data_IF_124258200727
#
_entry.id   IF_124258200727
#
_cell.length_a   1.000
_cell.length_b   1.000
_cell.length_c   1.000
_cell.angle_alpha   90.00
_cell.angle_beta   90.00
_cell.angle_gamma   90.00
#
_symmetry.space_group_name_H-M   'P 1'
#
loop_
_entity.id
_entity.type
_entity.pdbx_description
1 polymer ?
#
# COMPACT_ATOMS: atom_id res chain seq x y z
N UNK A 1 -23.97 -3.54 -38.96
CA UNK A 1 -23.11 -4.17 -38.42
C UNK A 1 -21.94 -3.59 -38.49
N UNK A 2 -21.25 -3.27 -37.88
CA UNK A 2 -19.70 -2.70 -37.73
C UNK A 2 -19.07 -3.55 -36.76
N UNK A 3 -18.77 -3.70 -37.64
CA UNK A 3 -17.30 -4.80 -38.01
C UNK A 3 -16.27 -4.60 -36.91
N UNK A 4 -16.47 -5.14 -35.86
CA UNK A 4 -15.21 -5.09 -34.70
C UNK A 4 -14.15 -5.54 -35.35
N UNK A 5 -12.99 -4.97 -35.90
CA UNK A 5 -11.92 -5.37 -36.31
C UNK A 5 -10.60 -5.80 -34.74
N UNK A 6 -10.75 -7.25 -35.01
CA UNK A 6 -9.74 -7.73 -33.86
C UNK A 6 -8.64 -6.79 -33.74
N UNK A 7 -8.54 -5.94 -32.89
CA UNK A 7 -7.23 -5.45 -33.08
C UNK A 7 -5.69 -6.17 -32.61
N UNK A 8 -4.87 -6.65 -32.51
CA UNK A 8 -3.93 -7.53 -32.51
C UNK A 8 -3.25 -6.57 -31.42
N UNK A 9 -2.85 -7.28 -29.37
CA UNK A 9 -2.35 -6.35 -28.81
C UNK A 9 -1.27 -6.60 -28.94
N UNK A 10 -0.33 -5.02 -28.68
CA UNK A 10 0.40 -4.68 -28.66
C UNK A 10 0.96 -4.05 -27.05
N UNK A 11 2.33 -4.59 -26.79
CA UNK A 11 3.06 -3.90 -25.81
C UNK A 11 3.90 -2.65 -26.55
N UNK A 12 4.14 -1.88 -24.63
CA UNK A 12 5.20 -0.62 -25.24
C UNK A 12 5.96 -0.48 -24.08
N UNK A 13 5.86 -1.60 -23.21
CA UNK A 13 6.75 -1.57 -21.81
C UNK A 13 7.91 -2.07 -21.74
N UNK A 14 8.56 -3.34 -22.48
CA UNK A 14 9.63 -3.30 -22.51
C UNK A 14 9.86 -4.15 -24.16
N UNK A 15 10.90 -4.00 -24.47
CA UNK A 15 11.37 -5.30 -25.38
C UNK A 15 12.96 -5.50 -25.86
N UNK A 16 13.57 -6.48 -26.12
CA UNK A 16 14.88 -7.04 -26.36
C UNK A 16 14.99 -7.17 -27.87
N UNK A 17 16.44 -7.32 -28.53
CA UNK A 17 17.21 -7.81 -29.64
C UNK A 17 18.06 -8.77 -28.68
N UNK A 18 19.01 -9.28 -29.96
CA UNK A 18 20.16 -10.05 -29.60
C UNK A 18 21.48 -9.39 -29.10
N UNK A 19 21.50 -7.48 -28.85
CA UNK A 19 22.11 -6.95 -27.89
C UNK A 19 21.48 -5.49 -27.76
N UNK A 20 20.54 -5.51 -27.05
CA UNK A 20 19.58 -4.22 -26.70
C UNK A 20 18.44 -4.72 -25.67
N UNK A 21 18.18 -4.25 -24.68
CA UNK A 21 16.82 -4.21 -23.79
C UNK A 21 16.78 -2.99 -24.10
N UNK A 22 15.08 -2.53 -23.98
CA UNK A 22 14.63 -1.58 -23.94
C UNK A 22 13.43 -1.93 -22.74
N UNK A 23 13.52 -0.38 -22.36
CA UNK A 23 12.51 -0.41 -21.59
C UNK A 23 11.35 1.39 -21.90
N UNK A 24 10.42 0.54 -22.29
CA UNK A 24 9.55 1.77 -22.80
C UNK A 24 10.59 2.17 -24.15
N UNK A 25 10.64 3.46 -24.48
CA UNK A 25 11.78 4.41 -25.28
C UNK A 25 13.61 3.90 -25.08
N UNK A 26 13.74 3.94 -24.00
CA UNK A 26 14.77 3.88 -23.08
C UNK A 26 15.84 2.83 -23.10
N UNK A 27 16.95 2.66 -23.66
CA UNK A 27 17.51 1.43 -23.47
C UNK A 27 17.95 0.93 -22.54
N UNK A 28 18.20 0.09 -21.81
CA UNK A 28 18.55 0.12 -20.42
C UNK A 28 20.16 -0.47 -20.36
N UNK A 29 20.47 -0.38 -21.01
CA UNK A 29 22.23 -0.59 -21.28
C UNK A 29 22.93 1.18 -20.62
N UNK A 30 22.12 1.65 -21.95
CA UNK A 30 23.26 3.33 -22.03
C UNK A 30 21.87 4.14 -21.76
N UNK A 31 20.87 3.87 -21.37
CA UNK A 31 19.98 5.68 -20.38
C UNK A 31 19.56 4.84 -19.17
N UNK A 32 19.82 3.81 -19.05
CA UNK A 32 19.31 3.31 -17.37
C UNK A 32 20.14 2.87 -16.35
N UNK A 33 20.96 2.00 -16.91
CA UNK A 33 22.09 1.21 -15.77
C UNK A 33 22.67 2.42 -15.53
N UNK A 34 23.28 2.77 -14.19
CA UNK A 34 24.56 3.49 -13.42
C UNK A 34 23.64 5.36 -13.88
N UNK A 35 22.48 5.47 -14.30
CA UNK A 35 21.86 6.51 -14.69
C UNK A 35 20.53 7.18 -13.93
N UNK A 36 20.01 6.01 -13.63
CA UNK A 36 18.99 6.20 -13.10
C UNK A 36 18.60 5.24 -11.32
N UNK A 37 18.14 5.93 -10.28
CA UNK A 37 17.11 5.20 -9.53
C UNK A 37 16.80 3.88 -9.50
N UNK A 38 16.37 3.21 -8.94
CA UNK A 38 14.92 1.82 -9.08
C UNK A 38 13.90 2.62 -9.21
N UNK A 39 13.46 3.72 -8.33
CA UNK A 39 12.56 3.92 -7.68
C UNK A 39 12.38 4.86 -9.07
N UNK A 40 12.99 5.77 -9.67
CA UNK A 40 13.14 6.33 -10.97
C UNK A 40 12.00 5.46 -11.81
N UNK A 41 13.21 4.38 -12.33
CA UNK A 41 12.41 3.38 -13.37
C UNK A 41 11.20 3.06 -13.45
N UNK A 42 10.85 2.76 -11.61
CA UNK A 42 9.87 1.68 -11.31
C UNK A 42 8.17 2.74 -11.84
N UNK A 43 8.71 4.07 -11.13
CA UNK A 43 7.67 5.37 -11.53
C UNK A 43 7.75 5.41 -13.06
N UNK A 44 8.59 5.46 -13.97
CA UNK A 44 8.78 5.45 -15.34
C UNK A 44 7.75 4.53 -15.69
N UNK A 45 7.99 3.47 -15.60
CA UNK A 45 7.25 2.18 -15.68
C UNK A 45 6.13 2.37 -15.43
N UNK A 46 5.48 2.40 -14.07
CA UNK A 46 4.05 2.23 -13.53
C UNK A 46 3.26 3.41 -14.91
N UNK A 47 3.75 4.69 -14.17
CA UNK A 47 3.09 6.24 -14.74
C UNK A 47 3.17 6.23 -16.16
N UNK A 48 3.94 5.72 -16.80
CA UNK A 48 4.52 6.25 -18.00
C UNK A 48 4.70 7.27 -18.92
N UNK A 49 5.23 8.12 -17.77
CA UNK A 49 5.74 9.61 -18.27
C UNK A 49 7.17 9.62 -16.85
N UNK A 50 8.49 10.36 -17.75
CA UNK A 50 9.61 10.76 -16.67
C UNK A 50 8.57 11.05 -15.13
N UNK A 51 9.10 10.67 -13.92
CA UNK A 51 9.09 11.45 -12.94
C UNK A 51 9.77 12.85 -12.58
N UNK A 52 9.05 13.47 -11.48
CA UNK A 52 10.15 15.04 -10.83
C UNK A 52 10.33 14.63 -10.07
N UNK A 53 11.28 15.63 -9.34
CA UNK A 53 12.26 15.43 -8.33
C UNK A 53 11.26 14.82 -6.98
N UNK A 54 10.28 15.47 -6.97
CA UNK A 54 9.09 15.25 -5.98
C UNK A 54 8.23 13.80 -6.18
N UNK A 55 8.33 13.39 -7.23
CA UNK A 55 7.88 12.27 -7.01
C UNK A 55 8.28 11.05 -6.66
N UNK A 56 9.72 11.11 -6.67
CA UNK A 56 11.21 10.34 -5.88
C UNK A 56 10.45 10.52 -4.65
N UNK A 57 11.01 11.87 -4.33
CA UNK A 57 11.12 12.03 -2.44
C UNK A 57 9.69 11.56 -2.14
N UNK A 58 8.48 11.70 -2.61
CA UNK A 58 7.30 11.17 -2.12
C UNK A 58 7.27 9.73 -2.30
N UNK A 59 7.90 9.09 -3.57
CA UNK A 59 7.68 7.84 -3.46
C UNK A 59 8.34 7.34 -2.25
N UNK A 60 9.79 7.48 -2.16
CA UNK A 60 10.37 7.17 -1.36
C UNK A 60 10.26 6.23 0.39
N UNK A 61 9.64 7.62 0.57
CA UNK A 61 9.31 7.99 2.09
C UNK A 61 8.06 7.39 2.35
N UNK A 62 6.70 6.74 1.38
CA UNK A 62 5.65 6.45 1.04
C UNK A 62 6.20 4.10 1.25
N UNK A 63 6.95 4.29 0.27
CA UNK A 63 8.00 2.77 0.23
C UNK A 63 8.45 2.79 1.64
N UNK A 64 8.69 4.09 2.30
CA UNK A 64 9.61 2.83 3.78
C UNK A 64 8.61 2.92 4.53
N UNK A 65 7.56 3.67 4.94
CA UNK A 65 6.30 3.82 5.89
C UNK A 65 5.63 2.41 5.51
N UNK A 66 5.28 2.00 4.15
CA UNK A 66 5.01 0.81 4.21
C UNK A 66 5.40 -0.40 4.83
N UNK A 67 7.09 -0.55 4.44
CA UNK A 67 7.72 -1.64 4.71
C UNK A 67 7.65 -2.64 5.47
N UNK A 68 7.72 -1.48 6.94
CA UNK A 68 7.48 -3.11 8.03
C UNK A 68 6.18 -2.54 9.11
N UNK A 69 5.90 -3.27 9.61
CA UNK A 69 5.04 -3.08 11.25
C UNK A 69 4.94 -4.52 11.94
N UNK A 70 6.26 -4.91 11.91
CA UNK A 70 6.62 -6.20 13.06
C UNK A 70 6.14 -7.05 12.15
N UNK A 71 5.80 -8.57 13.37
CA UNK A 71 4.78 -9.73 12.69
C UNK A 71 3.65 -9.85 12.86
N UNK A 72 3.20 -8.95 11.39
CA UNK A 72 2.24 -9.06 11.04
C UNK A 72 1.41 -10.17 9.97
N UNK A 73 0.62 -10.82 10.15
CA UNK A 73 0.20 -11.81 8.98
C UNK A 73 0.76 -12.31 8.13
N UNK A 74 1.35 -10.96 7.36
CA UNK A 74 2.53 -10.93 5.97
C UNK A 74 3.50 -11.73 6.46
N UNK A 75 4.40 -11.20 7.55
CA UNK A 75 5.21 -11.66 7.82
C UNK A 75 5.50 -12.96 8.39
N UNK A 76 4.35 -13.25 9.31
CA UNK A 76 4.54 -14.83 9.77
C UNK A 76 4.45 -15.92 9.26
N UNK A 77 3.39 -15.43 7.82
CA UNK A 77 3.17 -16.47 6.83
C UNK A 77 4.85 -16.45 6.08
N UNK A 78 5.31 -15.60 5.66
CA UNK A 78 6.50 -15.60 4.90
C UNK A 78 7.51 -16.84 5.77
N UNK A 79 7.82 -16.37 7.07
CA UNK A 79 8.74 -16.77 7.89
C UNK A 79 8.21 -18.87 7.84
N UNK A 80 6.74 -18.75 8.49
CA UNK A 80 6.24 -20.23 7.69
C UNK A 80 6.29 -21.13 7.12
N UNK A 81 6.45 -20.32 5.68
CA UNK A 81 6.59 -20.74 4.77
C UNK A 81 7.77 -20.80 4.21
N UNK A 82 9.15 -20.47 4.66
CA UNK A 82 10.52 -20.42 4.44
C UNK A 82 10.94 -21.27 5.61
N UNK A 83 10.23 -21.26 6.56
CA UNK A 83 10.98 -22.77 7.34
C UNK A 83 10.05 -23.74 6.72
N UNK A 84 9.45 -24.21 5.89
CA UNK A 84 8.76 -25.20 5.49
C UNK A 84 9.67 -25.82 4.68
N UNK A 85 9.90 -24.53 3.78
CA UNK A 85 10.59 -24.74 2.05
C UNK A 85 11.94 -23.78 1.81
N UNK A 86 12.82 -24.03 2.50
CA UNK A 86 13.83 -22.84 2.54
C UNK A 86 14.54 -22.86 1.24
N UNK A 87 14.42 -23.96 0.76
CA UNK A 87 15.26 -23.62 -0.87
C UNK A 87 13.75 -23.21 -2.04
N UNK A 88 12.85 -22.40 -1.75
CA UNK A 88 11.55 -21.53 -1.95
C UNK A 88 11.19 -20.13 -2.05
N UNK A 89 12.12 -18.95 -1.96
CA UNK A 89 12.24 -18.02 -1.00
C UNK A 89 10.88 -17.39 -1.79
N UNK A 90 11.17 -17.56 -3.13
CA UNK A 90 9.39 -16.64 -4.06
C UNK A 90 8.50 -16.76 -3.49
N UNK A 91 8.43 -18.25 -2.98
CA UNK A 91 7.11 -19.04 -2.56
C UNK A 91 6.76 -18.53 -1.22
N UNK A 92 7.89 -18.32 -0.25
CA UNK A 92 7.87 -17.79 1.10
C UNK A 92 7.32 -16.14 0.53
N UNK A 93 7.66 -15.33 -0.07
CA UNK A 93 7.39 -14.14 -0.01
C UNK A 93 6.06 -13.95 -0.78
N UNK A 94 5.79 -14.62 -1.64
CA UNK A 94 4.46 -14.64 -2.31
C UNK A 94 3.43 -15.17 -1.02
N UNK A 95 3.39 -16.17 -0.57
CA UNK A 95 2.31 -15.97 0.38
C UNK A 95 1.88 -15.09 1.39
N UNK A 96 3.26 -14.13 1.80
CA UNK A 96 3.33 -12.97 2.41
C UNK A 96 2.73 -12.38 1.83
N UNK A 97 2.55 -11.97 0.76
CA UNK A 97 2.31 -10.77 -0.51
C UNK A 97 0.55 -10.99 -0.63
N UNK A 98 -0.16 -12.69 -0.44
CA UNK A 98 -1.39 -12.80 -0.39
C UNK A 98 -2.28 -12.57 0.93
N UNK A 99 -1.39 -11.96 2.04
CA UNK A 99 -2.04 -11.57 2.88
C UNK A 99 -1.89 -9.75 3.15
N UNK A 100 -1.86 -9.41 2.12
CA UNK A 100 -1.84 -7.71 1.64
C UNK A 100 -3.32 -7.66 0.93
N UNK A 101 -4.34 -7.54 1.63
CA UNK A 101 -5.64 -6.98 1.40
C UNK A 101 -6.14 -5.85 2.22
N UNK A 102 -7.70 -5.89 1.78
CA UNK A 102 -8.80 -4.45 2.22
C UNK A 102 -8.32 -4.15 4.43
N UNK A 103 -7.99 -5.35 4.55
CA UNK A 103 -8.24 -5.34 6.30
C UNK A 103 -6.61 -4.95 6.51
N UNK A 104 -5.58 -5.22 5.65
CA UNK A 104 -4.06 -5.00 6.15
C UNK A 104 -3.30 -4.06 4.91
N UNK A 105 -3.25 -2.37 4.73
CA UNK A 105 -2.59 -1.66 3.68
C UNK A 105 -3.58 -1.54 2.70
N UNK A 106 -3.99 -2.33 2.21
CA UNK A 106 -5.64 -2.15 1.09
C UNK A 106 -6.46 -0.96 1.27
N UNK A 107 -6.49 -0.65 2.59
CA UNK A 107 -7.37 0.86 3.55
C UNK A 107 -7.14 2.31 1.94
N UNK A 108 -5.47 2.09 2.04
CA UNK A 108 -5.24 3.44 1.50
C UNK A 108 -6.08 3.68 -0.30
N UNK A 109 -6.03 2.35 -1.40
CA UNK A 109 -7.30 2.65 -2.30
C UNK A 109 -8.38 2.72 -1.80
N UNK A 110 -8.93 2.27 -1.10
CA UNK A 110 -10.01 3.10 -1.00
C UNK A 110 -10.28 4.60 -0.21
N UNK A 111 -9.12 4.44 0.39
CA UNK A 111 -9.21 5.92 0.82
C UNK A 111 -9.09 6.83 -0.16
N UNK A 112 -7.75 6.70 -1.45
CA UNK A 112 -7.64 7.59 -2.34
C UNK A 112 -9.12 7.50 -2.96
N UNK A 113 -9.85 6.68 -3.69
CA UNK A 113 -11.03 6.65 -4.09
C UNK A 113 -12.22 7.54 -3.36
N UNK A 114 -12.15 8.10 -2.16
CA UNK A 114 -13.27 8.89 -1.13
C UNK A 114 -12.53 10.22 -1.61
N UNK A 115 -10.87 10.54 -1.53
CA UNK A 115 -10.40 11.56 -1.80
C UNK A 115 -10.89 12.28 -3.24
N UNK A 116 -10.46 10.83 -4.35
CA UNK A 116 -11.01 11.43 -5.85
C UNK A 116 -12.47 12.28 -5.72
N UNK A 117 -13.80 11.28 -5.27
CA UNK A 117 -14.58 11.85 -5.15
C UNK A 117 -15.12 13.21 -4.29
N UNK A 118 -14.49 13.52 -3.67
CA UNK A 118 -14.32 15.01 -2.59
C UNK A 118 -13.78 16.06 -3.84
N UNK A 119 -12.58 15.52 -4.78
CA UNK A 119 -12.15 16.59 -5.14
C UNK A 119 -12.33 16.83 -6.58
N UNK A 120 -13.66 15.92 -6.91
CA UNK A 120 -14.37 16.08 -8.04
C UNK A 120 -15.71 16.79 -7.71
N UNK A 121 -15.70 16.99 -6.36
CA UNK A 121 -17.31 17.36 -6.06
C UNK A 121 -17.29 18.92 -5.88
N UNK A 122 -19.03 19.51 -6.27
CA UNK A 122 -18.80 20.78 -6.39
C UNK A 122 -19.15 21.29 -5.06
N UNK A 123 -19.06 20.89 -4.55
CA UNK A 123 -19.13 21.34 -2.68
C UNK A 123 -18.48 19.39 -1.84
N UNK A 124 -16.99 20.30 -1.87
CA UNK A 124 -16.42 18.89 -1.26
C UNK A 124 -16.59 19.02 0.69
N UNK A 125 -17.05 19.75 1.13
CA UNK A 125 -17.34 19.65 2.40
C UNK A 125 -18.81 18.51 2.77
N UNK A 126 -20.05 19.06 1.72
CA UNK A 126 -21.36 18.54 1.76
C UNK A 126 -20.71 17.01 0.88
N UNK A 127 -19.62 16.49 0.37
CA UNK A 127 -19.16 15.20 -0.15
C UNK A 127 -18.48 14.34 1.25
N UNK A 128 -17.86 15.22 1.92
CA UNK A 128 -16.81 14.55 3.03
C UNK A 128 -18.27 14.58 4.07
N UNK A 129 -19.14 15.15 4.32
CA UNK A 129 -19.70 14.73 5.39
C UNK A 129 -20.92 13.85 5.06
N UNK A 130 -21.23 13.79 3.65
CA UNK A 130 -22.01 12.58 3.32
C UNK A 130 -21.64 11.30 3.18
N UNK A 131 -19.96 10.92 2.93
CA UNK A 131 -19.10 10.00 2.96
C UNK A 131 -18.73 9.48 4.75
N UNK A 132 -18.72 10.38 5.33
CA UNK A 132 -18.85 9.89 7.05
C UNK A 132 -19.76 9.76 7.51
N UNK A 133 -21.08 10.58 6.97
CA UNK A 133 -22.56 9.61 7.21
C UNK A 133 -22.98 8.23 7.17
N UNK A 134 -22.11 8.39 5.91
CA UNK A 134 -22.55 6.55 5.32
C UNK A 134 -22.18 5.91 6.15
N UNK A 135 -20.62 5.90 6.11
CA UNK A 135 -19.68 5.09 7.14
C UNK A 135 -20.02 4.87 8.59
N UNK A 136 -20.69 5.73 9.31
CA UNK A 136 -21.30 5.66 10.60
C UNK A 136 -22.58 4.87 10.01
N UNK A 137 -23.81 4.81 9.61
CA UNK A 137 -24.48 4.41 9.21
C UNK A 137 -24.26 2.62 9.19
N UNK A 138 -23.08 2.62 8.24
CA UNK A 138 -22.79 1.24 8.10
C UNK A 138 -21.65 0.25 9.37
N UNK A 139 -21.73 1.40 10.33
CA UNK A 139 -20.94 1.11 12.04
C UNK A 139 -19.67 0.45 11.19
N UNK A 140 -19.09 0.86 10.22
CA UNK A 140 -17.86 0.66 9.90
C UNK A 140 -17.29 1.72 9.17
N UNK A 141 -15.27 1.92 9.71
CA UNK A 141 -14.89 2.85 9.76
C UNK A 141 -14.00 3.48 8.50
N UNK A 142 -14.01 4.58 8.61
CA UNK A 142 -14.06 5.56 6.92
C UNK A 142 -12.46 5.03 6.88
N UNK A 143 -12.14 3.99 5.62
CA UNK A 143 -11.17 4.26 5.07
C UNK A 143 -10.12 5.38 4.90
N UNK A 144 -9.07 4.88 5.69
CA UNK A 144 -7.51 5.95 5.97
C UNK A 144 -7.85 6.43 7.44
N UNK A 145 -8.90 5.91 8.32
CA UNK A 145 -9.42 6.89 9.43
C UNK A 145 -9.08 5.48 10.81
N UNK A 146 -8.81 6.09 12.12
CA UNK A 146 -8.69 5.07 13.25
C UNK A 146 -7.82 4.31 12.55
N UNK A 147 -7.00 4.12 14.36
CA UNK A 147 -6.19 3.25 14.95
C UNK A 147 -6.23 2.67 15.98
N UNK A 148 -5.66 1.75 16.06
CA UNK A 148 -5.67 0.76 17.37
C UNK A 148 -4.80 0.80 18.53
N UNK A 149 -3.67 0.82 18.11
CA UNK A 149 -2.54 1.21 18.58
C UNK A 149 -2.54 2.87 19.19
N UNK A 150 -2.24 3.83 18.05
CA UNK A 150 -1.86 5.05 17.35
C UNK A 150 -3.49 6.13 18.14
N UNK A 151 -2.79 6.91 19.66
CA UNK A 151 -4.11 7.69 19.52
C UNK A 151 -3.06 8.67 20.35
N UNK A 152 -3.47 10.26 20.44
CA UNK A 152 -4.48 10.88 19.41
C UNK A 152 -3.89 10.99 18.10
N UNK A 153 -2.51 10.85 17.85
CA UNK A 153 -2.24 10.99 16.34
C UNK A 153 -1.21 9.90 15.98
N UNK A 154 -1.55 9.62 14.87
CA UNK A 154 -0.34 8.16 14.10
C UNK A 154 0.73 8.91 13.58
N UNK A 155 2.09 8.85 14.42
CA UNK A 155 3.19 10.29 14.10
C UNK A 155 3.61 9.71 12.68
N UNK A 156 4.00 8.84 12.09
CA UNK A 156 3.66 8.33 10.44
C UNK A 156 2.91 8.95 9.69
N UNK A 157 1.47 9.38 9.78
CA UNK A 157 0.36 9.57 9.41
C UNK A 157 0.64 11.26 9.50
N UNK A 158 1.07 12.07 10.29
CA UNK A 158 1.50 13.83 10.47
C UNK A 158 2.93 13.92 9.99
N UNK A 159 3.97 13.11 10.11
CA UNK A 159 4.76 12.70 9.32
C UNK A 159 4.52 13.14 7.87
N UNK A 160 3.98 11.94 7.22
CA UNK A 160 3.88 11.98 5.72
C UNK A 160 3.35 13.15 5.00
N UNK A 161 2.39 13.77 6.13
CA UNK A 161 1.53 15.31 5.68
C UNK A 161 2.21 16.42 5.68
N UNK A 162 2.93 16.46 6.83
CA UNK A 162 4.50 17.20 7.07
C UNK A 162 4.99 17.59 5.83
N UNK A 163 5.78 16.23 5.07
CA UNK A 163 6.58 15.97 4.31
C UNK A 163 6.25 16.46 3.31
N UNK A 164 4.74 16.04 2.91
CA UNK A 164 4.01 16.39 1.30
C UNK A 164 3.77 18.12 1.61
N UNK A 165 3.24 18.70 2.54
CA UNK A 165 2.80 20.24 2.96
C UNK A 165 4.20 21.00 2.73
N UNK A 166 5.36 20.66 2.91
CA UNK A 166 7.02 20.92 2.43
C UNK A 166 7.41 21.23 0.70
N UNK A 167 6.64 20.12 0.57
CA UNK A 167 7.03 19.71 -1.11
C UNK A 167 6.05 21.79 -1.93
N UNK A 168 7.25 22.22 -2.47
CA UNK A 168 6.95 23.53 -3.08
C UNK A 168 6.04 22.78 -4.86
N UNK A 169 6.42 21.75 -5.41
CA UNK A 169 5.90 21.07 -6.67
C UNK A 169 4.62 20.55 -6.27
N UNK A 170 3.75 20.03 -4.93
CA UNK A 170 2.70 19.39 -4.61
C UNK A 170 1.83 20.78 -5.06
N UNK A 171 0.35 20.17 -5.62
CA UNK A 171 -0.54 21.36 -5.14
C UNK A 171 -1.29 21.26 -3.76
N UNK A 172 -1.35 20.04 -3.62
CA UNK A 172 -2.06 20.15 -1.76
C UNK A 172 -3.36 19.95 -1.96
N UNK A 173 -3.91 19.21 -3.21
CA UNK A 173 -5.26 19.08 -3.94
C UNK A 173 -5.86 18.04 -2.61
N UNK A 174 -5.02 16.90 -2.75
CA UNK A 174 -5.34 15.12 -2.00
C UNK A 174 -5.26 15.58 -0.46
N UNK A 175 -4.08 16.13 0.08
CA UNK A 175 -3.84 16.75 1.28
C UNK A 175 -5.11 17.25 1.59
N UNK A 176 -4.86 18.46 1.37
CA UNK A 176 -6.66 19.25 1.87
C UNK A 176 -8.00 18.66 1.42
N UNK A 177 -8.16 17.42 0.67
CA UNK A 177 -9.05 16.50 0.64
C UNK A 177 -9.26 15.68 1.42
N UNK A 178 -8.15 14.90 2.25
CA UNK A 178 -8.26 14.63 2.99
C UNK A 178 -8.27 14.93 4.67
N UNK A 179 -7.65 16.30 4.78
CA UNK A 179 -8.07 17.02 5.73
C UNK A 179 -9.53 17.37 6.06
N UNK A 180 -10.31 17.54 4.78
CA UNK A 180 -11.41 18.22 4.52
C UNK A 180 -12.70 17.00 5.00
N UNK A 181 -12.01 15.66 4.48
CA UNK A 181 -12.56 14.88 5.11
C UNK A 181 -12.51 14.42 6.47
N UNK A 182 -11.53 14.18 6.89
CA UNK A 182 -10.81 14.46 8.59
C UNK A 182 -11.95 15.51 9.18
N UNK A 183 -12.01 16.44 8.73
CA UNK A 183 -13.13 17.39 9.88
C UNK A 183 -14.65 16.93 9.55
N UNK A 184 -14.83 16.71 8.78
CA UNK A 184 -16.39 16.04 8.36
C UNK A 184 -16.14 14.60 9.33
N UNK A 185 -15.58 13.60 9.53
CA UNK A 185 -15.20 12.45 10.47
C UNK A 185 -15.41 12.63 11.85
N UNK A 186 -14.15 13.72 12.20
CA UNK A 186 -14.66 14.04 13.44
C UNK A 186 -16.32 14.81 13.57
N UNK A 187 -16.85 15.46 13.32
CA UNK A 187 -18.14 16.09 13.40
C UNK A 187 -19.29 15.09 13.44
N UNK A 188 -19.19 13.92 12.39
CA UNK A 188 -19.93 12.97 12.38
C UNK A 188 -19.36 11.81 13.58
N UNK A 189 -18.73 11.86 14.16
CA UNK A 189 -18.14 10.91 15.11
C UNK A 189 -18.29 11.64 16.36
N UNK A 190 -18.38 13.00 16.23
CA UNK A 190 -18.54 14.07 17.87
C UNK A 190 -17.39 13.94 18.90
N UNK A 191 -15.99 13.62 18.09
CA UNK A 191 -14.79 13.22 18.59
C UNK A 191 -13.78 13.09 17.72
N UNK A 192 -11.96 13.43 17.73
CA UNK A 192 -11.64 13.28 16.55
C UNK A 192 -11.21 11.81 16.95
N UNK A 193 -10.72 11.94 15.58
CA UNK A 193 -10.66 10.07 14.40
C UNK A 193 -9.32 10.59 14.07
N UNK A 194 -8.59 10.06 14.50
CA UNK A 194 -6.94 9.30 13.94
C UNK A 194 -6.46 9.13 12.64
N UNK A 195 -6.20 10.03 11.87
CA UNK A 195 -5.36 9.59 10.42
C UNK A 195 -4.68 8.70 10.69
N UNK A 196 -4.65 7.80 9.75
CA UNK A 196 -3.96 6.95 9.51
C UNK A 196 -2.54 6.50 8.51
N UNK A 197 -1.43 5.85 8.68
CA UNK A 197 -0.70 5.86 7.56
C UNK A 197 -1.26 5.66 6.58
N UNK A 198 -1.99 5.11 6.23
CA UNK A 198 -2.46 4.50 5.02
C UNK A 198 -3.24 5.48 4.38
N UNK A 199 -4.21 6.38 5.47
CA UNK A 199 -4.68 8.19 4.60
C UNK A 199 -3.66 8.46 3.95
N UNK A 200 -2.57 9.03 4.85
CA UNK A 200 -1.58 10.00 4.58
C UNK A 200 -0.99 9.38 3.08
N UNK A 201 -0.86 8.38 2.79
CA UNK A 201 0.03 7.69 1.67
C UNK A 201 -0.80 8.06 0.74
N UNK A 202 -2.32 7.61 0.78
CA UNK A 202 -3.21 7.60 0.06
C UNK A 202 -3.81 9.00 -0.94
N UNK A 203 -3.56 9.91 0.14
CA UNK A 203 -3.59 11.94 0.02
C UNK A 203 -1.72 12.09 -1.06
N UNK A 204 -0.44 11.48 -0.55
CA UNK A 204 0.74 11.76 -0.96
C UNK A 204 0.65 10.96 -2.55
N UNK A 205 0.44 9.94 -2.85
CA UNK A 205 0.40 8.97 -3.76
C UNK A 205 -0.50 9.98 -4.71
N UNK A 206 -1.85 10.40 -4.48
CA UNK A 206 -2.43 11.51 -5.45
C UNK A 206 -1.96 12.50 -5.84
N UNK A 207 -1.31 13.23 -5.26
CA UNK A 207 -0.67 14.13 -5.24
C UNK A 207 0.51 14.07 -6.65
N UNK A 208 1.23 13.03 -6.80
CA UNK A 208 2.32 12.76 -7.67
C UNK A 208 1.05 12.00 -8.46
N UNK A 209 0.13 11.58 -8.80
CA UNK A 209 -0.80 11.25 -9.71
C UNK A 209 -0.73 10.10 -10.06
N UNK A 210 -0.48 9.30 -9.16
CA UNK A 210 -0.66 7.52 -8.93
C UNK A 210 -2.30 7.44 -9.08
N UNK A 211 -2.07 6.61 -9.95
CA UNK A 211 -4.22 6.40 -10.19
C UNK A 211 -4.57 5.61 -8.93
N UNK A 212 -6.12 5.36 -8.35
CA UNK A 212 -6.20 5.12 -7.62
C UNK A 212 -6.27 3.72 -7.66
N UNK A 213 -6.61 2.84 -9.23
CA UNK A 213 -6.31 1.46 -8.98
C UNK A 213 -5.23 0.96 -8.82
N UNK A 214 -3.69 1.75 -8.99
CA UNK A 214 -2.89 0.87 -9.02
C UNK A 214 -1.85 1.28 -7.66
N UNK A 215 -2.46 2.18 -6.60
CA UNK A 215 -2.08 2.76 -5.06
C UNK A 215 -1.73 1.01 -4.26
N UNK A 216 -2.16 0.25 -4.54
CA UNK A 216 -2.09 -0.87 -3.74
C UNK A 216 -0.68 -1.50 -4.57
N UNK A 217 -0.65 -1.53 -5.72
CA UNK A 217 0.69 -1.80 -6.38
C UNK A 217 2.18 -1.42 -5.35
N UNK A 218 1.67 0.09 -5.05
CA UNK A 218 3.04 1.03 -4.15
C UNK A 218 3.18 -0.35 -2.85
N UNK A 219 1.95 -0.53 -2.13
CA UNK A 219 1.94 -1.35 -0.74
C UNK A 219 2.85 -2.51 -1.30
N UNK A 220 2.27 -3.28 -2.23
CA UNK A 220 2.60 -4.72 -2.82
C UNK A 220 4.35 -4.37 -2.92
N UNK A 221 5.10 -3.61 -3.53
CA UNK A 221 6.33 -3.47 -3.93
C UNK A 221 7.26 -3.13 -2.57
N UNK A 222 6.72 -2.12 -1.40
CA UNK A 222 7.26 -2.24 -0.19
C UNK A 222 7.39 -3.23 0.51
N UNK A 223 6.40 -3.98 0.64
CA UNK A 223 6.16 -5.13 1.17
C UNK A 223 6.85 -6.28 0.91
N UNK A 224 6.90 -6.53 -0.53
CA UNK A 224 8.30 -7.35 -1.11
C UNK A 224 9.64 -7.17 -0.81
N UNK A 225 9.72 -6.24 -0.61
CA UNK A 225 11.12 -5.57 0.13
C UNK A 225 11.69 -6.03 1.40
N UNK A 226 10.52 -5.63 2.50
CA UNK A 226 10.47 -5.99 3.88
C UNK A 226 10.47 -7.83 4.35
N UNK A 227 9.67 -8.38 3.14
CA UNK A 227 9.34 -9.56 3.25
C UNK A 227 10.63 -10.76 2.51
N UNK A 228 11.56 -9.83 1.82
CA UNK A 228 12.92 -10.37 1.60
C UNK A 228 13.61 -10.38 2.89
N UNK A 229 13.74 -9.25 3.85
CA UNK A 229 14.32 -8.64 4.80
C UNK A 229 13.57 -10.14 5.84
N UNK A 230 12.74 -10.05 6.24
CA UNK A 230 12.28 -11.31 7.16
C UNK A 230 12.85 -12.55 6.84
N UNK A 231 12.96 -12.45 5.77
CA UNK A 231 13.65 -14.06 4.91
C UNK A 231 14.83 -13.83 5.64
N UNK A 232 15.85 -13.03 5.21
CA UNK A 232 17.00 -12.52 5.42
C UNK A 232 17.05 -13.01 7.32
N UNK A 233 16.23 -12.22 8.13
CA UNK A 233 16.13 -12.21 9.23
C UNK A 233 15.71 -13.85 9.89
N UNK A 234 15.48 -14.67 9.30
CA UNK A 234 14.64 -16.31 9.68
C UNK A 234 16.07 -17.05 9.17
N UNK A 235 17.21 -16.54 8.32
CA UNK A 235 18.16 -17.40 8.04
C UNK A 235 19.21 -17.11 9.44
N UNK A 236 19.05 -15.95 9.93
CA UNK A 236 20.17 -15.56 10.70
C UNK A 236 19.90 -15.93 12.06
N UNK A 237 18.32 -15.99 12.02
CA UNK A 237 17.65 -16.07 14.14
C UNK A 237 15.81 -16.84 13.42
N UNK A 238 16.05 -17.81 13.51
CA UNK A 238 15.22 -18.92 13.09
C UNK A 238 13.89 -18.76 13.98
N UNK A 239 12.97 -18.29 13.60
CA UNK A 239 11.50 -18.04 13.92
C UNK A 239 10.06 -18.65 13.76
N UNK A 240 10.53 -19.31 12.54
CA UNK A 240 9.39 -20.21 12.36
C UNK A 240 8.95 -21.48 13.08
N UNK A 241 9.46 -21.96 13.54
CA UNK A 241 9.03 -23.42 14.60
C UNK A 241 8.64 -23.14 15.95
N UNK A 242 9.44 -21.82 16.60
CA UNK A 242 8.76 -21.46 17.14
C UNK A 242 7.43 -20.86 17.19
N UNK A 243 7.06 -20.34 16.41
CA UNK A 243 5.93 -19.32 15.90
C UNK A 243 4.85 -21.10 15.88
N UNK A 244 5.01 -22.15 14.84
CA UNK A 244 4.38 -23.03 14.85
C UNK A 244 4.14 -23.68 16.85
N UNK A 245 5.01 -23.92 17.13
CA UNK A 245 4.84 -24.90 18.36
C UNK A 245 4.26 -23.82 19.41
N UNK A 246 4.55 -22.38 19.83
CA UNK A 246 3.51 -21.03 20.28
C UNK A 246 1.76 -21.83 20.12
N UNK A 247 1.93 -21.76 18.62
CA UNK A 247 0.53 -21.81 18.49
C UNK A 247 -0.53 -23.09 18.74
N UNK A 248 0.54 -24.50 18.34
CA UNK A 248 0.55 -25.78 18.87
C UNK A 248 -0.25 -25.58 20.23
N UNK A 249 0.55 -25.59 21.14
CA UNK A 249 0.46 -25.29 22.84
C UNK A 249 -0.53 -24.43 22.79
N UNK A 250 -0.76 -23.05 22.29
CA UNK A 250 -2.04 -22.21 22.64
C UNK A 250 -3.42 -22.41 22.20
N UNK A 251 -3.54 -23.40 21.64
CA UNK A 251 -4.81 -23.91 20.93
C UNK A 251 -5.18 -24.73 21.28
N UNK A 252 -5.95 -25.16 22.51
CA UNK A 252 -6.05 -26.57 22.74
C UNK A 252 -6.78 -27.58 22.11
N UNK A 253 -6.63 -28.94 21.30
CA UNK A 253 -7.59 -29.74 21.06
C UNK A 253 -9.06 -29.96 21.73
N UNK A 254 -9.88 -29.98 21.32
CA UNK A 254 -11.20 -30.77 22.12
C UNK A 254 -11.81 -31.56 21.59
N UNK A 255 -11.05 -32.52 22.07
CA UNK A 255 -11.71 -34.28 21.91
C UNK A 255 -13.00 -34.22 21.95
N UNK A 256 -14.61 -34.39 21.10
CA UNK A 256 -15.88 -34.52 21.34
C UNK A 256 -15.94 -36.16 22.65
N UNK A 257 -16.18 -35.63 23.56
CA UNK A 257 -16.49 -36.27 24.64
C UNK A 257 -17.42 -35.33 25.60
N UNK A 258 -18.07 -35.03 25.16
CA UNK A 258 -19.22 -33.54 26.08
C UNK A 258 -20.75 -33.83 25.46
N UNK A 259 -21.23 -35.00 25.93
CA UNK A 259 -22.82 -34.85 25.21
C UNK A 259 -23.42 -36.15 25.46
N UNK A 260 -23.25 -37.54 26.15
CA UNK A 260 -23.86 -38.81 26.78
C UNK A 260 -23.38 -38.48 28.04
N UNK A 261 -24.68 -38.14 29.33
CA UNK A 261 -25.02 -38.58 30.73
C UNK A 261 -26.40 -38.22 30.60
#
# INVERSE_FOLDING_TARGET
MTTTASKTPVTRLCTHTLTSLHYRDANLVEDLMGQKTFTEVMLMQILGRAPRGVDLRITDVVLIVLMEHGLTPSAIATRLIYMSAPENLQGAVSAGLLAVGSSFVGTMENCAGLLDRISAAADPKAEALAIARHYKGLKSPVPGFGHHLHKPVDPRAYKLLEMGRAEAELQGDKIRALETLSQAVDEVAGRPITINATGAVAALLGEIGVPTAVMRGFAVISRAAGLVAHIVEEQNSPSGRFIWDTIEHAIPFVGGKDGQA
#
